data_IF_878404362173
#
_entry.id   IF_878404362173
#
_cell.length_a   1.000
_cell.length_b   1.000
_cell.length_c   1.000
_cell.angle_alpha   90.00
_cell.angle_beta   90.00
_cell.angle_gamma   90.00
#
_symmetry.space_group_name_H-M   'P 1'
#
loop_
_entity.id
_entity.type
_entity.pdbx_description
1 polymer ?
#
# COMPACT_ATOMS: atom_id res chain seq x y z
N UNK A 1 30.16 -31.75 -7.63
CA UNK A 1 28.69 -32.84 -7.40
C UNK A 1 27.73 -32.15 -7.99
N UNK A 2 27.09 -32.07 -8.97
CA UNK A 2 25.83 -31.73 -9.66
C UNK A 2 24.39 -32.96 -8.92
N UNK A 3 23.83 -32.22 -7.56
CA UNK A 3 23.19 -33.31 -7.41
C UNK A 3 21.93 -33.91 -8.49
N UNK A 4 21.83 -32.55 -9.48
CA UNK A 4 20.83 -32.94 -10.70
C UNK A 4 19.33 -33.66 -9.79
N UNK A 5 18.67 -32.74 -8.74
CA UNK A 5 17.75 -32.30 -8.21
C UNK A 5 16.46 -31.71 -8.48
N UNK A 6 15.53 -31.58 -8.68
CA UNK A 6 14.32 -30.71 -8.62
C UNK A 6 13.72 -30.87 -7.56
N UNK A 7 14.36 -30.23 -6.39
CA UNK A 7 13.50 -29.39 -5.33
C UNK A 7 13.26 -28.41 -5.15
N UNK A 8 12.47 -28.18 -3.45
CA UNK A 8 11.94 -26.94 -3.34
C UNK A 8 12.72 -25.90 -2.74
N UNK A 9 14.53 -25.93 -2.86
CA UNK A 9 15.37 -25.13 -2.63
C UNK A 9 15.14 -23.26 -2.64
N UNK A 10 14.04 -23.34 -3.86
CA UNK A 10 13.72 -21.61 -4.04
C UNK A 10 12.62 -21.60 -4.09
N UNK A 11 12.34 -20.59 -2.98
CA UNK A 11 10.52 -20.19 -3.43
C UNK A 11 10.80 -18.56 -4.55
N UNK A 12 9.82 -18.65 -5.61
CA UNK A 12 9.60 -17.64 -6.44
C UNK A 12 8.99 -17.97 -7.30
N UNK A 13 9.11 -18.97 -7.64
CA UNK A 13 8.99 -20.18 -8.90
C UNK A 13 7.69 -19.61 -9.67
N UNK A 14 7.75 -19.45 -10.91
CA UNK A 14 6.72 -19.32 -11.95
C UNK A 14 5.66 -20.90 -11.97
N UNK A 15 4.46 -20.64 -12.05
CA UNK A 15 3.55 -21.76 -11.62
C UNK A 15 3.41 -22.82 -12.81
N UNK A 16 4.45 -22.69 -13.72
CA UNK A 16 4.85 -23.71 -14.98
C UNK A 16 5.79 -24.69 -14.17
N UNK A 17 6.63 -24.43 -13.11
CA UNK A 17 7.87 -24.74 -12.46
C UNK A 17 7.84 -24.64 -10.91
N UNK A 18 6.88 -24.96 -10.34
CA UNK A 18 6.82 -25.52 -9.15
C UNK A 18 6.76 -23.69 -8.15
N UNK A 19 5.46 -22.86 -8.59
CA UNK A 19 5.49 -22.26 -7.98
C UNK A 19 3.93 -21.95 -7.44
N UNK A 20 3.50 -21.23 -6.30
CA UNK A 20 2.50 -21.04 -5.82
C UNK A 20 1.43 -20.45 -6.20
N UNK A 21 0.28 -21.07 -6.47
CA UNK A 21 -0.74 -19.99 -6.99
C UNK A 21 -1.05 -19.15 -5.69
N UNK A 22 -1.66 -17.58 -5.62
CA UNK A 22 -1.57 -16.42 -4.75
C UNK A 22 -0.26 -16.02 -3.83
N UNK A 23 0.53 -16.26 -4.94
CA UNK A 23 2.09 -16.02 -4.21
C UNK A 23 1.90 -14.26 -4.72
N UNK A 24 2.00 -14.64 -5.62
CA UNK A 24 2.07 -12.60 -6.27
C UNK A 24 1.34 -11.95 -5.60
N UNK A 25 0.19 -12.21 -4.87
CA UNK A 25 -1.22 -11.68 -3.96
C UNK A 25 -0.68 -11.27 -2.54
N UNK A 26 0.40 -12.08 -2.03
CA UNK A 26 0.37 -12.82 -0.69
C UNK A 26 0.55 -11.72 -0.12
N UNK A 27 1.77 -10.59 -0.35
CA UNK A 27 2.22 -10.24 0.77
C UNK A 27 0.72 -8.47 1.08
N UNK A 28 0.38 -8.55 0.18
CA UNK A 28 -0.20 -7.33 -0.68
C UNK A 28 -2.34 -7.64 0.19
N UNK A 29 -2.26 -8.55 0.34
CA UNK A 29 -3.50 -9.66 0.74
C UNK A 29 -3.37 -9.72 2.49
N UNK A 30 -1.71 -10.45 2.76
CA UNK A 30 -1.56 -10.36 3.94
C UNK A 30 -1.36 -9.35 4.77
N UNK A 31 -0.93 -8.32 4.53
CA UNK A 31 -0.87 -7.01 5.02
C UNK A 31 -2.48 -6.46 5.19
N UNK A 32 -3.69 -6.39 4.42
CA UNK A 32 -4.95 -6.25 4.65
C UNK A 32 -5.60 -7.07 5.35
N UNK A 33 -5.21 -8.43 5.42
CA UNK A 33 -5.91 -8.88 6.50
C UNK A 33 -5.52 -9.05 7.80
N UNK A 34 -4.11 -8.82 8.42
CA UNK A 34 -3.28 -8.33 9.33
C UNK A 34 -4.22 -7.34 9.85
N UNK A 35 -4.21 -5.98 9.01
CA UNK A 35 -4.89 -4.69 9.20
C UNK A 35 -6.50 -4.83 9.70
N UNK A 36 -6.86 -5.78 9.18
CA UNK A 36 -8.57 -5.97 9.55
C UNK A 36 -8.62 -7.12 10.10
N UNK A 37 -7.77 -7.47 10.97
CA UNK A 37 -7.94 -8.50 12.11
C UNK A 37 -7.68 -7.30 13.72
N UNK A 38 -6.71 -6.71 12.68
CA UNK A 38 -6.03 -5.46 13.97
C UNK A 38 -7.62 -4.44 13.77
N UNK A 39 -7.93 -3.95 13.14
CA UNK A 39 -8.99 -3.10 13.00
C UNK A 39 -10.57 -3.95 13.42
N UNK A 40 -10.64 -4.49 13.80
CA UNK A 40 -11.95 -5.49 14.29
C UNK A 40 -11.28 -5.96 15.82
N UNK A 41 -10.61 -6.16 15.87
CA UNK A 41 -10.20 -6.42 17.45
C UNK A 41 -10.38 -4.91 18.27
N UNK A 42 -10.36 -3.68 18.27
CA UNK A 42 -10.85 -2.62 18.30
C UNK A 42 -12.00 -1.84 17.65
N UNK A 43 -13.03 -2.33 17.14
CA UNK A 43 -14.48 -1.96 16.65
C UNK A 43 -14.39 -1.21 15.67
N UNK A 44 -13.75 -1.34 15.07
CA UNK A 44 -13.14 -0.43 13.25
C UNK A 44 -12.82 -1.59 12.53
N UNK A 45 -13.06 -1.01 11.24
CA UNK A 45 -13.25 -2.17 9.58
C UNK A 45 -12.52 -0.82 8.63
N UNK A 46 -12.37 -1.90 7.38
CA UNK A 46 -11.85 -1.10 6.26
C UNK A 46 -13.47 0.10 5.18
N UNK A 47 -14.48 -0.73 5.66
CA UNK A 47 -15.82 -0.25 5.13
C UNK A 47 -15.97 0.95 5.05
N UNK A 48 -15.94 1.78 3.89
CA UNK A 48 -16.37 3.26 4.17
C UNK A 48 -15.11 4.03 4.77
N UNK A 49 -14.09 3.34 4.38
CA UNK A 49 -12.90 3.92 4.85
C UNK A 49 -12.14 4.68 4.17
N UNK A 50 -11.46 5.58 4.18
CA UNK A 50 -10.24 6.42 3.53
C UNK A 50 -9.04 5.78 3.63
N UNK A 51 -8.25 4.96 2.57
CA UNK A 51 -6.97 4.33 2.68
C UNK A 51 -5.73 5.60 1.68
N UNK A 52 -4.77 5.43 2.18
CA UNK A 52 -3.57 5.84 1.82
C UNK A 52 -2.71 4.80 1.60
N UNK A 53 -2.25 4.53 0.20
CA UNK A 53 -1.11 3.36 0.13
C UNK A 53 -0.08 3.86 -0.47
N UNK A 54 1.46 4.09 -0.22
CA UNK A 54 2.40 4.12 -0.95
C UNK A 54 2.72 3.04 -1.88
N UNK A 55 3.69 3.67 -2.64
CA UNK A 55 3.87 2.61 -4.00
C UNK A 55 2.89 1.87 -4.79
N UNK A 56 3.28 1.41 -5.97
CA UNK A 56 2.36 1.02 -7.46
C UNK A 56 3.24 -0.12 -7.88
N UNK A 57 4.27 -0.90 -6.71
CA UNK A 57 4.34 -2.55 -7.03
C UNK A 57 3.50 -3.60 -6.40
N UNK A 58 4.08 -4.73 -7.01
CA UNK A 58 3.35 -5.85 -5.78
C UNK A 58 2.50 -5.14 -4.87
N UNK A 59 2.86 -5.26 -3.88
CA UNK A 59 2.36 -5.03 -2.75
C UNK A 59 1.20 -4.12 -2.73
N UNK A 60 1.41 -3.37 -3.00
CA UNK A 60 0.45 -1.91 -3.28
C UNK A 60 -0.45 -2.49 -4.32
N UNK A 61 0.08 -2.77 -5.30
CA UNK A 61 -1.29 -3.23 -6.03
C UNK A 61 -2.27 -3.90 -4.94
N UNK A 62 -1.85 -5.30 -5.04
CA UNK A 62 -2.83 -5.94 -4.26
C UNK A 62 -3.31 -5.69 -2.80
N UNK A 63 -2.47 -5.10 -1.95
CA UNK A 63 -2.87 -4.60 -0.79
C UNK A 63 -4.45 -3.53 -1.10
N UNK A 64 -4.58 -2.31 -2.58
CA UNK A 64 -5.23 -1.88 -3.42
C UNK A 64 -6.45 -2.44 -3.35
N UNK A 65 -6.16 -3.95 -3.90
CA UNK A 65 -7.12 -4.57 -4.25
C UNK A 65 -8.06 -5.35 -3.36
N UNK A 66 -7.13 -6.01 -2.00
CA UNK A 66 -8.03 -6.20 -1.15
C UNK A 66 -8.71 -5.85 -0.09
N UNK A 67 -7.77 -3.82 -0.27
CA UNK A 67 -8.39 -2.90 0.42
C UNK A 67 -10.18 -2.40 0.18
N UNK A 68 -10.24 -2.51 -1.27
CA UNK A 68 -11.27 -2.31 -2.34
C UNK A 68 -12.29 -3.33 -2.17
N UNK A 69 -11.95 -4.83 -2.15
CA UNK A 69 -13.05 -5.78 -1.13
C UNK A 69 -13.35 -5.77 0.13
N UNK A 70 -12.56 -5.09 0.92
CA UNK A 70 -13.41 -4.95 1.84
C UNK A 70 -13.95 -3.65 2.41
N UNK A 71 -14.72 -2.78 0.67
CA UNK A 71 -15.50 -1.33 1.19
C UNK A 71 -14.62 -0.28 1.05
N UNK A 72 -12.95 -0.57 1.32
CA UNK A 72 -11.90 0.37 1.68
C UNK A 72 -12.26 1.65 0.16
N UNK A 73 -12.39 2.83 0.12
CA UNK A 73 -11.95 3.61 -0.88
C UNK A 73 -10.26 3.85 -0.66
N UNK A 74 -9.44 3.31 -1.83
CA UNK A 74 -8.07 3.46 -1.93
C UNK A 74 -7.70 4.94 -2.62
N UNK A 75 -7.35 5.77 -1.91
CA UNK A 75 -7.31 7.46 -2.76
C UNK A 75 -5.52 8.08 -2.95
N UNK A 76 -5.11 7.29 -2.43
CA UNK A 76 -3.59 7.43 -3.30
C UNK A 76 -2.74 6.67 -3.64
N UNK A 77 -1.59 6.59 -4.59
CA UNK A 77 -0.68 5.59 -4.69
C UNK A 77 0.55 6.24 -4.92
N UNK A 78 1.55 5.50 -5.13
CA UNK A 78 2.78 6.40 -5.23
C UNK A 78 4.31 5.74 -6.17
N UNK A 79 4.82 6.11 -6.76
CA UNK A 79 6.54 5.94 -7.10
C UNK A 79 7.18 6.96 -6.73
N UNK A 80 8.25 5.87 -7.26
CA UNK A 80 9.98 6.71 -6.73
C UNK A 80 9.89 8.45 -7.56
N UNK A 81 8.91 8.75 -8.48
CA UNK A 81 8.94 9.79 -8.32
C UNK A 81 8.33 11.05 -8.24
N UNK A 82 6.58 10.37 -7.63
CA UNK A 82 5.54 11.25 -7.36
C UNK A 82 4.22 10.19 -6.53
N UNK A 83 3.47 10.97 -6.46
CA UNK A 83 2.18 10.35 -6.01
C UNK A 83 0.73 10.78 -6.70
N UNK A 84 -0.10 10.09 -6.98
CA UNK A 84 -1.36 10.15 -7.81
C UNK A 84 -1.91 10.41 -6.39
N UNK A 85 -3.40 11.03 -5.91
CA UNK A 85 -4.63 11.15 -5.13
C UNK A 85 -5.73 11.38 -6.70
N UNK A 86 -6.62 10.15 -6.30
CA UNK A 86 -8.09 10.72 -6.37
C UNK A 86 -9.14 10.36 -5.89
N UNK A 87 -9.77 11.45 -5.49
CA UNK A 87 -10.35 11.49 -4.25
C UNK A 87 -11.30 10.75 -4.71
N UNK A 88 -12.24 10.13 -5.76
CA UNK A 88 -13.52 9.46 -6.16
C UNK A 88 -12.95 7.36 -5.98
N UNK A 89 -11.42 7.63 -6.03
CA UNK A 89 -11.08 6.44 -5.84
C UNK A 89 -10.25 5.65 -6.90
N UNK A 90 -9.17 5.03 -6.76
CA UNK A 90 -8.36 4.64 -7.43
C UNK A 90 -8.73 3.56 -8.41
N UNK A 91 -8.91 3.99 -9.42
CA UNK A 91 -9.55 2.56 -10.84
C UNK A 91 -7.83 1.52 -10.59
N UNK A 92 -7.96 0.34 -9.82
CA UNK A 92 -6.70 -0.43 -9.73
C UNK A 92 -6.58 -1.19 -11.25
N UNK A 93 -7.53 -1.15 -12.36
CA UNK A 93 -7.18 -1.87 -13.82
C UNK A 93 -6.58 -1.02 -14.54
N UNK A 94 -6.69 0.28 -14.09
CA UNK A 94 -5.82 1.06 -14.85
C UNK A 94 -4.27 1.62 -14.39
N UNK A 95 -3.80 0.82 -13.58
CA UNK A 95 -3.07 0.77 -12.54
C UNK A 95 -2.10 -0.60 -12.67
N UNK A 96 -2.67 -1.53 -12.68
CA UNK A 96 -2.11 -2.53 -13.00
C UNK A 96 -1.77 -2.46 -15.07
N UNK A 97 -2.67 -2.22 -15.91
CA UNK A 97 -2.31 -2.05 -16.98
C UNK A 97 -0.43 -0.98 -17.34
N UNK A 98 -0.65 0.05 -16.54
CA UNK A 98 0.62 0.97 -16.36
C UNK A 98 1.91 0.18 -15.96
N UNK A 99 1.55 -0.78 -14.46
CA UNK A 99 2.70 -0.85 -13.75
C UNK A 99 3.08 -2.23 -14.32
N UNK A 100 2.32 -3.23 -14.57
CA UNK A 100 2.70 -4.82 -14.22
C UNK A 100 2.92 -4.98 -16.42
N UNK A 101 2.05 -4.28 -16.77
CA UNK A 101 2.02 -4.55 -18.40
C UNK A 101 2.96 -3.77 -19.10
N UNK A 102 3.01 -2.16 -18.74
CA UNK A 102 3.39 -1.14 -19.50
C UNK A 102 4.43 -0.81 -19.20
N UNK A 103 4.88 -0.90 -17.81
CA UNK A 103 5.73 -0.70 -16.75
C UNK A 103 6.59 0.66 -16.86
N UNK A 104 5.47 1.69 -16.90
CA UNK A 104 5.29 3.13 -16.96
C UNK A 104 4.99 3.64 -15.45
N UNK A 105 5.56 4.96 -15.66
CA UNK A 105 5.24 5.67 -14.37
C UNK A 105 4.07 6.49 -14.01
N UNK A 106 3.28 5.87 -12.75
CA UNK A 106 2.46 6.04 -12.17
C UNK A 106 1.45 7.51 -12.42
N UNK A 107 2.16 8.72 -12.97
CA UNK A 107 1.43 9.83 -13.34
C UNK A 107 0.40 9.53 -14.49
N UNK A 108 0.67 8.52 -15.21
CA UNK A 108 0.54 8.83 -16.91
C UNK A 108 -1.14 8.04 -16.07
N UNK A 109 -1.29 7.33 -14.79
CA UNK A 109 -2.81 7.41 -14.58
C UNK A 109 -4.08 8.48 -14.27
N UNK A 110 -3.40 9.81 -14.29
CA UNK A 110 -4.04 11.11 -14.48
C UNK A 110 -4.76 10.95 -15.92
N UNK A 111 -3.87 10.55 -16.60
CA UNK A 111 -4.56 10.85 -18.06
C UNK A 111 -5.22 9.89 -18.50
N UNK A 112 -5.79 8.94 -17.69
CA UNK A 112 -6.08 7.51 -18.22
C UNK A 112 -7.61 6.86 -16.99
N UNK A 113 -7.48 7.63 -15.98
CA UNK A 113 -8.82 7.14 -14.96
C UNK A 113 -9.83 7.97 -16.22
N UNK A 114 -11.09 7.37 -15.49
CA UNK A 114 -12.26 8.27 -15.63
C UNK A 114 -12.37 9.36 -14.60
N UNK A 115 -11.68 9.59 -13.93
CA UNK A 115 -11.86 10.61 -12.95
C UNK A 115 -11.74 11.94 -13.07
N UNK A 116 -12.31 12.90 -12.96
CA UNK A 116 -11.70 14.40 -13.01
C UNK A 116 -11.49 14.85 -11.77
N UNK A 117 -10.98 14.21 -10.75
CA UNK A 117 -10.35 15.05 -9.70
C UNK A 117 -9.34 14.60 -9.19
N UNK A 118 -8.24 13.84 -10.14
CA UNK A 118 -7.54 13.18 -9.38
C UNK A 118 -6.05 14.51 -10.17
N UNK A 119 -5.52 13.66 -8.91
CA UNK A 119 -4.31 14.90 -9.01
C UNK A 119 -2.73 14.00 -9.46
N UNK A 120 -1.68 14.44 -9.74
CA UNK A 120 0.40 14.34 -9.27
C UNK A 120 0.41 15.33 -8.93
N UNK A 121 1.30 14.83 -7.71
CA UNK A 121 2.36 15.74 -7.17
C UNK A 121 3.55 14.77 -7.81
N UNK A 122 4.80 15.86 -7.88
CA UNK A 122 5.97 15.27 -7.93
C UNK A 122 7.09 15.12 -7.14
N UNK A 123 7.05 14.03 -6.12
CA UNK A 123 7.90 13.99 -5.00
C UNK A 123 7.69 12.98 -4.04
N UNK A 124 7.50 11.94 -3.74
CA UNK A 124 6.75 10.56 -3.14
C UNK A 124 6.23 11.01 -1.62
N UNK A 125 7.34 11.82 -0.95
CA UNK A 125 7.32 11.91 0.59
C UNK A 125 5.99 12.90 1.04
N UNK A 126 5.09 13.31 0.19
CA UNK A 126 4.50 14.17 0.28
C UNK A 126 3.00 13.70 0.59
N UNK A 127 2.80 12.19 0.17
CA UNK A 127 1.48 11.34 -0.23
C UNK A 127 0.74 11.16 1.27
N UNK A 128 1.66 11.08 2.56
CA UNK A 128 1.15 11.36 3.88
C UNK A 128 0.65 12.35 4.59
N UNK A 129 0.41 13.49 3.86
CA UNK A 129 -0.35 14.77 4.02
C UNK A 129 -1.96 14.45 3.31
N UNK A 130 -2.52 13.29 2.32
CA UNK A 130 -3.53 13.12 2.22
C UNK A 130 -4.40 12.50 3.28
N UNK A 131 -5.43 13.34 3.40
CA UNK A 131 -5.81 12.71 4.38
C UNK A 131 -6.83 11.17 4.40
N UNK A 132 -6.46 10.29 5.02
CA UNK A 132 -7.09 9.12 5.11
C UNK A 132 -7.05 8.90 6.89
N UNK A 133 -8.36 7.58 6.89
CA UNK A 133 -8.46 6.61 7.88
C UNK A 133 -7.62 5.84 8.35
N UNK A 134 -6.74 5.10 7.30
CA UNK A 134 -5.62 4.06 7.59
C UNK A 134 -4.94 4.44 6.53
N UNK A 135 -3.37 4.27 7.29
CA UNK A 135 -2.22 4.37 6.25
C UNK A 135 -1.41 3.26 5.71
N UNK A 136 -1.28 2.94 4.96
CA UNK A 136 -0.39 1.72 4.35
C UNK A 136 0.78 1.86 3.17
N UNK A 137 1.98 2.34 4.66
CA UNK A 137 3.44 2.38 3.50
C UNK A 137 3.88 1.04 3.45
N UNK A 138 4.09 0.78 1.56
CA UNK A 138 4.57 -0.27 0.78
C UNK A 138 5.31 -0.48 -0.12
N UNK A 139 6.22 1.41 -0.16
CA UNK A 139 7.48 1.26 -1.04
C UNK A 139 8.69 1.11 -0.86
N UNK A 140 9.26 1.76 0.45
CA UNK A 140 10.24 1.33 0.80
C UNK A 140 10.70 2.13 2.20
N UNK A 141 11.44 1.26 2.76
CA UNK A 141 12.04 1.35 4.34
C UNK A 141 12.77 2.93 4.38
N UNK A 142 11.88 3.44 5.41
CA UNK A 142 12.20 5.03 5.94
C UNK A 142 11.21 5.88 5.33
N UNK A 143 10.07 5.58 4.78
CA UNK A 143 9.18 6.38 3.76
C UNK A 143 8.51 7.32 4.92
N UNK A 144 8.09 6.84 5.84
CA UNK A 144 7.47 7.52 6.96
C UNK A 144 8.43 8.20 8.04
N UNK A 145 8.77 9.45 7.49
CA UNK A 145 9.28 10.18 9.33
C UNK A 145 8.02 11.02 10.04
N UNK A 146 8.63 11.20 11.36
CA UNK A 146 8.24 11.95 12.22
C UNK A 146 7.05 12.75 12.22
N UNK A 147 7.61 14.17 10.88
CA UNK A 147 6.59 14.82 10.65
C UNK A 147 5.85 14.47 9.90
N UNK A 148 5.66 13.47 8.83
CA UNK A 148 4.59 12.79 7.92
C UNK A 148 3.93 11.89 9.16
N UNK A 149 4.24 11.18 10.04
CA UNK A 149 3.73 10.99 10.95
C UNK A 149 2.77 11.79 11.86
N UNK A 150 2.72 12.80 11.82
CA UNK A 150 2.46 14.09 12.43
C UNK A 150 1.13 14.41 11.81
N UNK A 151 1.78 14.66 10.31
CA UNK A 151 0.65 14.71 9.04
C UNK A 151 -0.43 14.20 9.29
N UNK A 152 -0.18 12.62 9.47
CA UNK A 152 -1.25 11.51 9.29
C UNK A 152 -2.47 12.07 10.46
N UNK A 153 -1.32 12.04 11.65
CA UNK A 153 -2.18 12.24 12.99
C UNK A 153 -2.95 13.08 13.02
N UNK A 154 -3.09 14.07 12.30
CA UNK A 154 -3.36 15.79 12.65
C UNK A 154 -4.55 15.94 11.35
N UNK A 155 -4.33 14.64 10.41
CA UNK A 155 -5.56 14.42 9.31
C UNK A 155 -6.42 13.04 9.99
N UNK A 156 -6.68 12.74 11.17
CA UNK A 156 -7.65 11.40 11.88
C UNK A 156 -7.03 10.38 11.34
N UNK A 157 -5.92 10.24 10.71
CA UNK A 157 -5.30 8.35 10.36
C UNK A 157 -5.55 7.78 11.91
N UNK A 158 -6.29 6.80 11.47
CA UNK A 158 -6.23 6.17 13.34
C UNK A 158 -5.54 4.96 13.16
N UNK A 159 -4.84 4.52 11.88
CA UNK A 159 -3.99 2.99 11.61
C UNK A 159 -3.25 3.38 10.88
N UNK A 160 -1.94 2.62 11.13
CA UNK A 160 -0.44 2.59 10.17
C UNK A 160 -0.33 0.97 10.33
N UNK A 161 -0.11 0.33 9.11
CA UNK A 161 0.18 -1.19 8.96
C UNK A 161 1.24 -1.27 7.66
N UNK A 162 2.46 -1.53 8.26
CA UNK A 162 3.45 -1.62 7.33
C UNK A 162 3.39 -3.20 6.49
N UNK A 163 3.71 -2.51 5.23
CA UNK A 163 3.52 -3.58 3.81
C UNK A 163 4.81 -3.37 3.09
N UNK A 164 6.11 -2.45 3.23
CA UNK A 164 7.36 -2.77 3.06
C UNK A 164 8.50 -3.37 4.44
N UNK A 165 9.30 -3.60 4.24
CA UNK A 165 9.95 -3.68 5.53
C UNK A 165 10.76 -2.27 6.10
N UNK A 166 10.40 -2.13 7.37
CA UNK A 166 10.60 -1.23 8.49
C UNK A 166 10.07 0.10 7.63
N UNK A 167 9.17 0.58 7.38
CA UNK A 167 8.86 2.13 6.44
C UNK A 167 8.94 2.62 7.28
N UNK A 168 8.43 3.22 8.34
CA UNK A 168 8.09 4.06 9.72
C UNK A 168 9.49 3.76 10.39
N UNK A 169 10.46 5.30 10.66
CA UNK A 169 11.16 5.79 11.17
C UNK A 169 10.55 4.92 12.73
N UNK A 170 12.16 5.32 13.37
CA UNK A 170 11.60 5.52 15.41
C UNK A 170 10.96 6.30 15.68
N UNK A 171 11.04 7.61 15.11
CA UNK A 171 10.21 8.84 15.22
C UNK A 171 8.80 8.84 14.76
N UNK A 172 8.50 8.03 13.74
CA UNK A 172 7.22 7.50 13.35
C UNK A 172 6.70 7.06 14.37
N UNK A 173 7.28 5.97 14.55
CA UNK A 173 6.64 4.62 15.76
C UNK A 173 5.85 5.33 16.89
N UNK A 174 7.24 6.06 17.28
CA UNK A 174 7.03 7.32 18.83
C UNK A 174 5.89 8.29 18.72
N UNK A 175 5.50 8.49 17.38
CA UNK A 175 4.14 9.46 16.87
C UNK A 175 2.81 8.92 17.30
N UNK A 176 2.84 7.57 16.71
CA UNK A 176 1.85 6.67 16.83
C UNK A 176 1.34 6.10 17.71
N UNK A 177 2.50 5.47 18.64
CA UNK A 177 1.85 5.11 19.95
C UNK A 177 1.60 6.32 20.66
N UNK A 178 2.39 7.43 21.07
CA UNK A 178 1.98 8.30 21.58
C UNK A 178 0.36 9.09 21.56
N UNK A 179 -0.43 8.54 19.75
CA UNK A 179 -1.39 9.38 19.75
C UNK A 179 -2.65 8.08 19.70
N UNK A 180 -2.09 7.17 20.20
CA UNK A 180 -3.10 5.93 19.90
C UNK A 180 -3.79 5.65 18.98
N UNK A 181 -2.57 5.90 17.71
CA UNK A 181 -2.72 4.82 16.46
C UNK A 181 -2.35 3.71 16.46
N UNK A 182 -3.84 2.54 16.05
CA UNK A 182 -3.44 0.92 15.61
C UNK A 182 -2.34 0.94 15.05
N UNK A 183 -1.56 0.92 15.05
CA UNK A 183 0.12 0.24 14.35
C UNK A 183 0.38 -1.13 14.27
N UNK A 184 0.60 -1.79 13.25
CA UNK A 184 1.18 -3.24 12.89
C UNK A 184 2.48 -2.55 12.14
N UNK A 185 3.37 -3.68 12.69
CA UNK A 185 4.72 -3.44 11.99
C UNK A 185 4.62 -4.66 11.28
#
# INVERSE_FOLDING_TARGET
RDQNEFSGVLTGKGLTYGGSLARTEATGYGLCYFTNEMLKANGKSFDGKTVVISGSGNVAIYATEKATQYGAKVVALSDSNGYIHDPDGIELDVVKQIKEVERKRIKEYVNRTSHKNVTYTEGCSGIWTIKCDIALPCATQNEINGESAQALVNNGCFAVAEGANMPSTPEAIEVYLSNGLLYGP
#
